data_IF_735959923669
#
_entry.id   IF_735959923669
#
_cell.length_a   1.000
_cell.length_b   1.000
_cell.length_c   1.000
_cell.angle_alpha   90.00
_cell.angle_beta   90.00
_cell.angle_gamma   90.00
#
_symmetry.space_group_name_H-M   'P 1'
#
loop_
_entity.id
_entity.type
_entity.pdbx_description
1 polymer ?
#
# COMPACT_ATOMS: atom_id res chain seq x y z
N UNK A 1 -1.88 8.17 15.75
CA UNK A 1 -0.32 7.95 15.85
C UNK A 1 0.25 6.32 16.35
N UNK A 2 0.17 5.77 17.64
CA UNK A 2 0.01 4.66 17.84
C UNK A 2 -1.19 3.65 16.62
N UNK A 3 -2.67 4.12 16.17
CA UNK A 3 -2.89 3.25 15.73
C UNK A 3 -2.39 2.97 14.51
N UNK A 4 -1.51 4.29 14.09
CA UNK A 4 -1.22 4.15 12.48
C UNK A 4 0.14 3.15 12.85
N UNK A 5 0.68 3.09 13.64
CA UNK A 5 1.94 2.21 14.11
C UNK A 5 1.56 0.70 13.94
N UNK A 6 0.45 0.38 15.02
CA UNK A 6 0.01 -0.31 14.49
C UNK A 6 -0.48 -1.38 13.40
N UNK A 7 -1.07 -0.66 12.65
CA UNK A 7 -1.49 -0.93 11.32
C UNK A 7 -0.43 -1.36 10.08
N UNK A 8 0.86 -0.37 10.48
CA UNK A 8 2.00 -0.94 9.80
C UNK A 8 2.49 -2.02 10.47
N UNK A 9 2.77 -2.33 11.82
CA UNK A 9 3.28 -3.72 11.96
C UNK A 9 2.23 -5.12 11.83
N UNK A 10 1.16 -4.43 11.39
CA UNK A 10 -0.21 -5.51 10.61
C UNK A 10 0.37 -6.04 9.59
N UNK A 11 0.46 -5.14 8.63
CA UNK A 11 0.56 -5.26 6.83
C UNK A 11 2.45 -5.76 6.79
N UNK A 12 3.19 -5.83 7.57
CA UNK A 12 4.74 -5.59 7.65
C UNK A 12 4.97 -6.38 9.35
N UNK A 13 4.44 -7.51 9.03
CA UNK A 13 4.53 -8.22 10.61
C UNK A 13 6.16 -8.50 10.94
N UNK A 14 7.35 -8.88 10.72
CA UNK A 14 8.22 -8.66 10.43
C UNK A 14 8.86 -7.10 11.05
N UNK A 15 8.26 -6.12 11.03
CA UNK A 15 8.39 -4.66 11.55
C UNK A 15 8.76 -4.86 12.64
N UNK A 16 9.27 -4.17 13.50
CA UNK A 16 10.06 -3.85 14.82
C UNK A 16 9.84 -2.43 14.80
N UNK A 17 10.38 -1.47 14.08
CA UNK A 17 10.53 0.12 14.10
C UNK A 17 9.38 0.76 12.67
N UNK A 18 9.67 1.93 12.34
CA UNK A 18 9.29 2.40 11.10
C UNK A 18 10.19 3.76 11.53
N UNK A 19 10.32 4.37 10.75
CA UNK A 19 11.29 5.83 10.24
C UNK A 19 9.74 6.25 8.90
N UNK A 20 9.66 7.59 9.05
CA UNK A 20 8.46 8.22 7.90
C UNK A 20 9.58 9.25 7.37
N UNK A 21 9.51 8.74 5.57
CA UNK A 21 10.28 9.47 4.82
C UNK A 21 9.12 10.31 4.05
N UNK A 22 10.05 11.04 3.03
CA UNK A 22 9.09 11.35 2.17
C UNK A 22 9.48 10.96 0.08
N UNK A 23 9.17 10.72 -0.67
CA UNK A 23 9.48 10.73 -1.95
C UNK A 23 9.16 11.65 -2.65
N UNK A 24 10.21 12.47 -3.50
CA UNK A 24 9.98 13.72 -4.39
C UNK A 24 10.52 13.44 -5.64
N UNK A 25 10.86 13.85 -6.58
CA UNK A 25 11.31 13.92 -7.81
C UNK A 25 12.95 14.15 -7.83
N UNK A 26 13.23 14.55 -6.85
CA UNK A 26 14.73 14.62 -6.32
C UNK A 26 15.24 13.66 -5.85
N UNK A 27 14.22 12.67 -5.36
CA UNK A 27 14.88 11.32 -4.64
C UNK A 27 13.80 11.56 -2.93
N UNK A 28 14.26 10.80 -2.27
CA UNK A 28 13.57 10.48 -0.94
C UNK A 28 14.28 11.12 0.36
N UNK A 29 13.39 11.81 1.20
CA UNK A 29 14.41 12.10 2.19
C UNK A 29 13.70 11.71 3.86
N UNK A 30 13.90 11.99 4.16
CA UNK A 30 13.72 11.34 6.17
C UNK A 30 12.22 12.55 6.06
N UNK A 31 11.28 12.43 6.66
CA UNK A 31 10.14 13.86 6.71
C UNK A 31 10.53 14.57 7.79
N UNK A 32 10.06 15.69 7.68
CA UNK A 32 10.38 16.92 8.77
C UNK A 32 10.54 18.07 7.75
N UNK A 33 9.90 18.87 8.94
CA UNK A 33 9.44 20.43 7.87
C UNK A 33 7.92 19.74 7.14
N UNK A 34 8.33 20.91 6.01
CA UNK A 34 7.11 21.46 5.08
C UNK A 34 7.21 20.22 4.25
N UNK A 35 6.02 19.42 3.46
CA UNK A 35 6.30 18.77 2.79
C UNK A 35 7.05 19.53 1.08
N UNK A 36 7.83 19.07 0.41
CA UNK A 36 7.86 19.56 -0.88
C UNK A 36 6.74 19.58 -1.77
N UNK A 37 6.25 20.25 -2.86
CA UNK A 37 5.29 20.08 -4.19
C UNK A 37 5.33 18.66 -4.63
N UNK A 38 4.63 18.02 -4.42
CA UNK A 38 4.57 16.39 -5.14
C UNK A 38 5.40 15.06 -4.76
N UNK A 39 5.46 15.92 -3.24
CA UNK A 39 5.99 14.70 -2.24
C UNK A 39 4.88 13.75 -1.59
N UNK A 40 5.70 12.50 -1.47
CA UNK A 40 4.32 11.31 -1.50
C UNK A 40 5.19 10.67 0.38
N UNK A 41 4.64 10.74 0.80
CA UNK A 41 4.72 10.17 2.21
C UNK A 41 4.51 8.68 2.09
N UNK A 42 5.72 8.28 3.11
CA UNK A 42 5.77 6.75 2.69
C UNK A 42 6.56 5.91 4.51
N UNK A 43 6.24 5.38 5.17
CA UNK A 43 7.07 4.61 6.12
C UNK A 43 8.14 3.40 5.60
N UNK A 44 9.23 3.39 6.09
CA UNK A 44 10.07 2.76 6.08
C UNK A 44 10.10 1.67 7.08
N UNK A 45 10.00 0.53 7.25
CA UNK A 45 9.71 -0.34 8.20
C UNK A 45 10.66 -1.22 8.44
N UNK A 46 11.49 -1.53 9.46
CA UNK A 46 12.91 -2.38 10.07
C UNK A 46 12.44 -3.43 10.78
N UNK A 47 13.18 -4.34 10.70
CA UNK A 47 13.53 -5.50 11.43
C UNK A 47 14.38 -5.72 12.96
N UNK A 48 14.05 -6.69 13.40
CA UNK A 48 15.07 -6.30 15.27
C UNK A 48 16.40 -6.10 14.78
N UNK A 49 16.57 -6.47 13.40
CA UNK A 49 18.53 -6.73 13.39
C UNK A 49 18.80 -5.10 12.31
N UNK A 50 17.92 -4.37 11.91
CA UNK A 50 17.86 -3.24 11.38
C UNK A 50 17.79 -2.97 9.46
N UNK A 51 17.35 -4.13 9.43
CA UNK A 51 16.86 -4.39 7.84
C UNK A 51 15.89 -4.11 7.12
N UNK A 52 15.71 -3.32 6.21
CA UNK A 52 13.98 -3.11 6.01
C UNK A 52 13.44 -4.20 5.55
N UNK A 53 12.11 -4.38 6.10
CA UNK A 53 11.30 -5.07 6.36
C UNK A 53 10.05 -5.10 5.26
N UNK A 54 9.68 -3.98 5.18
CA UNK A 54 8.98 -3.33 4.06
C UNK A 54 8.58 -1.88 4.03
N UNK A 55 8.06 -1.56 2.81
CA UNK A 55 7.60 -0.55 2.79
C UNK A 55 6.05 -0.30 3.18
N UNK A 56 5.67 0.87 3.61
CA UNK A 56 4.11 0.62 4.13
C UNK A 56 3.69 2.80 3.80
N UNK A 57 2.36 2.59 3.20
CA UNK A 57 1.93 3.82 2.20
C UNK A 57 0.41 4.14 2.35
N UNK A 58 -0.24 5.05 2.29
CA UNK A 58 -1.39 5.27 2.48
C UNK A 58 -2.23 5.59 0.98
N UNK A 59 -3.21 5.07 0.85
CA UNK A 59 -4.18 5.05 -0.40
C UNK A 59 -5.13 5.71 0.07
N UNK A 60 -6.47 6.33 -0.58
CA UNK A 60 -7.55 6.57 -0.59
C UNK A 60 -8.36 6.96 -1.71
N UNK A 61 -9.86 6.35 -1.75
CA UNK A 61 -10.77 6.06 -2.59
C UNK A 61 -11.95 6.43 -2.10
N UNK A 62 -12.67 7.03 -2.99
CA UNK A 62 -14.27 7.24 -3.00
C UNK A 62 -15.15 5.55 -3.00
N UNK A 63 -15.61 5.80 -1.50
CA UNK A 63 -16.29 4.37 -1.75
C UNK A 63 -17.84 4.46 -2.27
N UNK A 64 -18.63 4.09 -1.47
CA UNK A 64 -20.51 3.64 -1.59
C UNK A 64 -20.47 5.11 -1.26
N UNK A 65 -20.20 5.66 -0.14
CA UNK A 65 -20.51 6.81 0.52
C UNK A 65 -19.69 8.01 1.06
N UNK A 66 -18.30 7.17 1.61
CA UNK A 66 -17.27 8.11 2.15
C UNK A 66 -16.17 7.39 1.89
N UNK A 67 -14.97 8.32 1.79
CA UNK A 67 -13.94 8.01 1.38
C UNK A 67 -12.90 6.50 1.98
N UNK A 68 -12.41 5.67 1.34
CA UNK A 68 -11.88 4.62 2.33
C UNK A 68 -10.34 4.73 2.41
N UNK A 69 -9.89 4.95 3.22
CA UNK A 69 -8.58 5.19 3.65
C UNK A 69 -7.69 3.80 3.90
N UNK A 70 -6.52 3.84 3.71
CA UNK A 70 -6.06 2.28 3.59
C UNK A 70 -4.24 2.86 3.69
N UNK A 71 -3.91 1.76 4.46
CA UNK A 71 -2.40 1.52 4.52
C UNK A 71 -1.99 0.16 3.98
N UNK A 72 -1.12 -0.40 3.08
CA UNK A 72 -0.76 -0.65 2.50
C UNK A 72 0.56 -1.58 2.80
N UNK A 73 1.21 -2.35 2.91
CA UNK A 73 2.47 -2.84 2.67
C UNK A 73 3.25 -3.32 1.77
N UNK A 74 4.11 -2.86 1.20
CA UNK A 74 5.32 -3.05 0.02
C UNK A 74 6.45 -3.92 0.09
N UNK A 75 6.86 -4.73 -0.51
CA UNK A 75 8.05 -5.69 -0.73
C UNK A 75 8.90 -5.26 -1.65
N UNK A 76 9.67 -4.48 -1.74
CA UNK A 76 10.74 -4.14 -3.06
C UNK A 76 11.40 -5.12 -3.72
N UNK A 77 11.31 -6.39 -3.05
CA UNK A 77 12.25 -7.92 -4.04
C UNK A 77 10.94 -8.38 -4.57
N UNK A 78 10.22 -8.55 -4.36
CA UNK A 78 8.96 -9.01 -5.40
C UNK A 78 8.29 -7.87 -6.07
N UNK A 79 8.02 -6.79 -5.89
CA UNK A 79 8.05 -5.23 -6.46
C UNK A 79 6.24 -5.94 -5.91
N UNK A 80 5.53 -6.08 -5.27
CA UNK A 80 4.37 -6.68 -4.56
C UNK A 80 3.91 -6.07 -3.44
N UNK A 81 2.41 -5.90 -3.56
CA UNK A 81 1.94 -5.79 -2.41
C UNK A 81 1.77 -6.93 -1.43
N UNK A 82 2.17 -6.79 0.14
CA UNK A 82 1.71 -8.14 1.02
C UNK A 82 0.98 -7.72 2.01
N UNK A 83 0.09 -7.13 2.22
CA UNK A 83 -0.60 -6.96 2.91
C UNK A 83 -1.78 -5.58 2.77
N UNK A 84 -2.87 -5.44 3.40
CA UNK A 84 -3.64 -4.05 3.63
C UNK A 84 -3.94 -3.82 5.03
N UNK A 85 -4.85 -3.16 5.76
CA UNK A 85 -5.27 -2.39 6.57
C UNK A 85 -6.16 -1.31 6.27
N UNK A 86 -7.10 -1.28 6.99
CA UNK A 86 -8.31 0.07 6.89
C UNK A 86 -7.53 0.90 7.79
N UNK A 87 -7.50 2.32 7.05
CA UNK A 87 -6.97 3.23 8.63
C UNK A 87 -8.34 4.07 8.87
N UNK A 88 -9.07 4.30 8.22
CA UNK A 88 -10.09 5.06 8.24
C UNK A 88 -11.97 4.82 7.46
N UNK A 89 -12.80 4.72 7.34
CA UNK A 89 -13.29 4.34 7.01
C UNK A 89 -15.20 4.71 7.18
N UNK A 90 -15.90 5.33 7.03
CA UNK A 90 -17.25 5.55 7.23
C UNK A 90 -18.53 4.88 5.91
N UNK A 91 -17.70 3.51 5.74
CA UNK A 91 -18.35 3.23 4.96
C UNK A 91 -19.69 2.23 5.59
N UNK A 92 -20.99 1.81 4.73
CA UNK A 92 -21.87 1.33 5.40
C UNK A 92 -21.36 -0.14 6.07
N UNK A 93 -21.90 0.31 7.90
CA UNK A 93 -21.34 -0.94 8.55
C UNK A 93 -21.79 -2.33 7.77
N UNK A 94 -21.21 -3.30 8.34
CA UNK A 94 -20.94 -4.70 7.62
C UNK A 94 -20.59 -4.82 6.22
N UNK A 95 -20.38 -3.75 5.43
CA UNK A 95 -19.62 -3.54 3.69
C UNK A 95 -18.45 -3.49 3.74
N UNK A 96 -17.91 -2.35 4.97
CA UNK A 96 -16.37 -2.30 5.44
C UNK A 96 -15.48 -3.20 6.22
N UNK A 97 -16.56 -3.72 7.22
CA UNK A 97 -15.74 -4.92 7.83
C UNK A 97 -15.60 -6.11 6.69
N UNK A 98 -16.25 -5.91 5.72
CA UNK A 98 -15.96 -7.61 4.95
C UNK A 98 -14.21 -6.75 4.70
N UNK A 99 -13.96 -6.56 3.83
CA UNK A 99 -12.70 -5.99 3.62
C UNK A 99 -11.65 -6.51 4.68
N UNK A 100 -12.14 -6.38 5.40
CA UNK A 100 -10.67 -6.68 6.64
C UNK A 100 -10.97 -7.88 6.93
N UNK A 101 -12.11 -8.76 7.10
CA UNK A 101 -12.17 -10.16 7.57
C UNK A 101 -12.25 -11.21 6.53
N UNK A 102 -12.42 -10.90 5.36
CA UNK A 102 -12.58 -12.23 4.08
C UNK A 102 -11.90 -12.24 4.23
N UNK A 103 -11.57 -13.55 4.26
CA UNK A 103 -9.99 -14.44 4.05
C UNK A 103 -9.85 -14.35 2.44
N UNK A 104 -10.56 -14.65 1.80
CA UNK A 104 -10.76 -14.67 -0.10
C UNK A 104 -9.79 -13.74 -0.54
N UNK A 105 -10.82 -12.28 0.07
CA UNK A 105 -10.11 -10.82 -0.26
C UNK A 105 -9.13 -10.71 0.31
N UNK A 106 -8.77 -11.25 1.66
CA UNK A 106 -7.43 -10.26 2.11
C UNK A 106 -6.18 -11.35 1.70
N UNK A 107 -6.08 -12.59 0.86
CA UNK A 107 -5.74 -13.16 0.15
C UNK A 107 -4.96 -12.65 -1.50
N UNK A 108 -5.92 -11.81 -1.88
CA UNK A 108 -5.67 -10.95 -3.27
C UNK A 108 -4.20 -10.27 -2.08
N UNK A 109 -3.81 -10.10 -1.57
CA UNK A 109 -2.73 -8.47 -0.88
C UNK A 109 -2.00 -9.43 -0.14
N UNK A 110 -1.47 -10.90 -0.54
CA UNK A 110 -0.19 -11.55 0.40
C UNK A 110 0.71 -11.56 -1.04
N UNK A 111 0.27 -11.39 -2.41
CA UNK A 111 1.50 -10.49 -3.25
C UNK A 111 0.81 -10.50 -4.56
N UNK A 112 0.00 -9.10 -4.65
CA UNK A 112 -0.54 -8.53 -5.38
C UNK A 112 0.53 -7.80 -5.70
N UNK A 113 0.44 -7.85 -7.48
CA UNK A 113 1.66 -7.56 -8.20
C UNK A 113 1.33 -6.00 -8.31
N UNK A 114 2.59 -5.13 -8.41
CA UNK A 114 2.71 -3.94 -8.20
C UNK A 114 4.29 -3.48 -9.23
N UNK A 115 4.52 -4.31 -10.04
CA UNK A 115 5.93 -4.56 -10.70
C UNK A 115 5.88 -2.87 -11.74
N UNK A 116 6.99 -2.31 -11.53
CA UNK A 116 6.94 -1.02 -12.71
C UNK A 116 7.31 -1.63 -13.92
N UNK A 117 7.00 -0.77 -14.98
CA UNK A 117 7.27 -1.11 -16.85
C UNK A 117 9.16 -0.77 -16.29
N UNK A 118 9.23 -0.63 -17.97
CA UNK A 118 11.02 -0.89 -18.17
C UNK A 118 11.21 0.05 -17.76
N UNK A 119 10.88 1.36 -17.68
CA UNK A 119 11.16 2.71 -18.00
C UNK A 119 11.26 3.15 -16.55
N UNK A 120 10.65 2.60 -15.59
CA UNK A 120 10.01 2.80 -14.00
C UNK A 120 9.33 4.30 -13.86
N UNK A 121 8.35 4.21 -14.83
CA UNK A 121 7.79 5.60 -14.96
C UNK A 121 6.22 5.45 -14.34
N UNK A 122 6.01 3.85 -14.38
CA UNK A 122 4.66 3.62 -14.17
C UNK A 122 4.61 2.37 -13.66
N UNK A 123 3.29 1.71 -12.81
CA UNK A 123 3.15 0.47 -12.90
C UNK A 123 3.42 -0.35 -14.55
N UNK A 124 3.68 -1.57 -14.10
CA UNK A 124 3.40 -2.12 -15.91
C UNK A 124 1.96 -2.62 -16.16
N UNK A 125 1.05 -2.26 -15.22
CA UNK A 125 -0.34 -3.19 -15.02
C UNK A 125 -1.13 -2.32 -14.16
N UNK A 126 -2.11 -1.81 -14.26
CA UNK A 126 -2.91 -1.42 -13.07
C UNK A 126 -3.60 -1.85 -12.01
N UNK A 127 -3.84 -1.85 -11.28
CA UNK A 127 -4.31 -2.70 -10.48
C UNK A 127 -5.51 -2.26 -10.44
N UNK A 128 -6.57 -3.40 -10.24
CA UNK A 128 -7.86 -3.18 -10.30
C UNK A 128 -8.63 -4.57 -10.11
N UNK A 129 -9.57 -3.96 -9.12
CA UNK A 129 -10.38 -4.58 -8.41
C UNK A 129 -11.42 -5.63 -9.79
N UNK A 130 -11.82 -6.86 -9.92
CA UNK A 130 -12.39 -7.05 -10.69
C UNK A 130 -13.79 -8.26 -10.30
N UNK A 131 -14.79 -8.21 -10.66
CA UNK A 131 -15.64 -8.96 -10.69
C UNK A 131 -15.44 -10.44 -9.58
N UNK A 132 -16.28 -10.41 -8.26
CA UNK A 132 -15.71 -12.17 -8.20
C UNK A 132 -15.54 -13.20 -9.06
N UNK A 133 -14.52 -14.06 -9.03
CA UNK A 133 -14.20 -15.30 -9.69
C UNK A 133 -14.01 -14.83 -11.23
N UNK A 134 -13.56 -13.50 -11.41
CA UNK A 134 -13.25 -13.01 -12.51
C UNK A 134 -11.72 -12.89 -12.59
N UNK A 135 -10.99 -12.99 -11.82
CA UNK A 135 -9.25 -12.48 -11.14
C UNK A 135 -8.69 -13.59 -12.25
N UNK A 136 -7.83 -13.21 -13.30
CA UNK A 136 -7.12 -13.67 -13.50
C UNK A 136 -5.69 -13.88 -13.52
N UNK A 137 -4.99 -12.59 -13.52
CA UNK A 137 -3.58 -11.84 -13.19
C UNK A 137 -3.39 -11.81 -12.17
N UNK A 138 -2.31 -11.52 -11.54
CA UNK A 138 -1.72 -11.28 -10.18
C UNK A 138 -1.32 -10.10 -10.07
N UNK A 139 -1.83 -8.71 -10.64
CA UNK A 139 -2.08 -7.13 -10.29
C UNK A 139 -3.76 -7.22 -10.35
N UNK A 140 -4.83 -7.97 -10.47
CA UNK A 140 -5.56 -8.30 -10.22
C UNK A 140 -6.61 -8.43 -8.87
N UNK A 141 -7.60 -7.71 -8.19
CA UNK A 141 -7.85 -7.95 -7.08
C UNK A 141 -9.31 -8.74 -7.16
N UNK A 142 -9.68 -9.94 -6.94
CA UNK A 142 -11.16 -10.74 -7.23
C UNK A 142 -11.82 -9.98 -5.97
N UNK A 143 -12.93 -9.17 -6.71
CA UNK A 143 -13.91 -8.28 -5.45
C UNK A 143 -14.57 -9.38 -4.29
N UNK A 144 -15.48 -8.96 -3.51
CA UNK A 144 -16.08 -9.22 -2.31
C UNK A 144 -17.68 -9.30 -3.24
N UNK A 145 -18.58 -10.41 -3.30
CA UNK A 145 -19.69 -10.55 -4.06
C UNK A 145 -20.38 -10.03 -3.23
N UNK A 146 -20.91 -9.27 -3.37
CA UNK A 146 -22.18 -8.08 -2.75
C UNK A 146 -21.43 -7.04 -2.35
N UNK A 147 -20.16 -6.86 -2.16
CA UNK A 147 -19.58 -5.12 -1.89
C UNK A 147 -18.05 -5.13 -2.85
N UNK A 148 -18.97 -5.05 -4.04
CA UNK A 148 -17.82 -4.71 -5.26
C UNK A 148 -17.23 -3.51 -5.64
N UNK A 149 -18.44 -2.31 -4.86
CA UNK A 149 -17.84 -1.11 -5.06
C UNK A 149 -16.60 -1.12 -3.79
N UNK A 150 -17.15 -0.76 -2.67
CA UNK A 150 -15.73 -1.07 -1.37
C UNK A 150 -14.45 -1.81 -1.86
N UNK A 151 -14.45 -2.92 -2.68
CA UNK A 151 -13.49 -3.91 -3.36
C UNK A 151 -12.68 -2.71 -4.39
N UNK A 152 -13.93 -2.12 -5.12
CA UNK A 152 -12.53 -1.28 -6.17
C UNK A 152 -12.14 -0.20 -5.57
N UNK A 153 -12.48 1.06 -4.73
CA UNK A 153 -11.95 1.46 -3.92
C UNK A 153 -10.73 1.42 -3.35
N UNK A 154 -10.81 -0.06 -2.54
CA UNK A 154 -8.94 -0.68 -2.43
C UNK A 154 -8.25 -0.40 -3.33
N UNK A 155 -8.57 -1.34 -4.65
CA UNK A 155 -7.95 -1.01 -5.34
C UNK A 155 -7.37 0.11 -6.33
N UNK A 156 -8.39 0.89 -6.42
CA UNK A 156 -8.22 2.41 -6.67
C UNK A 156 -7.33 2.80 -6.22
N UNK A 157 -7.35 3.01 -4.46
CA UNK A 157 -6.57 3.42 -3.28
C UNK A 157 -5.09 3.35 -3.48
N UNK A 158 -4.98 2.15 -3.79
CA UNK A 158 -3.81 0.89 -3.98
C UNK A 158 -2.84 1.47 -5.35
N UNK A 159 -3.49 1.36 -6.58
CA UNK A 159 -3.09 1.89 -7.54
C UNK A 159 -3.07 3.40 -7.68
N UNK A 160 -3.43 4.16 -7.04
CA UNK A 160 -3.50 5.88 -7.60
C UNK A 160 -2.14 5.79 -6.46
N UNK A 161 -1.97 5.58 -5.51
CA UNK A 161 -1.00 5.72 -4.47
C UNK A 161 0.48 4.76 -4.83
N UNK A 162 0.31 3.51 -5.20
CA UNK A 162 1.50 3.22 -6.28
C UNK A 162 1.80 4.08 -7.14
N UNK A 163 1.08 4.44 -8.34
CA UNK A 163 1.14 5.01 -9.46
C UNK A 163 2.01 5.98 -8.96
N UNK A 164 1.70 6.91 -8.18
CA UNK A 164 2.75 8.11 -7.34
C UNK A 164 4.14 7.87 -6.44
N UNK A 165 3.78 6.88 -5.76
CA UNK A 165 4.76 6.68 -4.49
C UNK A 165 6.08 5.54 -5.84
N UNK A 166 5.70 4.57 -6.00
CA UNK A 166 6.63 3.60 -6.15
C UNK A 166 8.03 3.96 -7.43
N UNK A 167 7.48 4.82 -8.35
CA UNK A 167 8.56 5.07 -9.56
C UNK A 167 9.51 5.75 -8.78
N UNK A 168 8.88 7.14 -7.86
CA UNK A 168 9.97 7.49 -7.14
C UNK A 168 10.84 6.89 -6.24
N UNK A 169 10.14 5.91 -5.47
CA UNK A 169 10.79 5.08 -4.28
C UNK A 169 11.76 3.91 -4.82
N UNK A 170 11.07 3.06 -5.92
CA UNK A 170 11.72 1.96 -6.01
C UNK A 170 14.05 2.24 -6.36
N UNK A 171 13.83 3.20 -7.44
CA UNK A 171 15.22 3.55 -7.74
C UNK A 171 16.35 3.78 -6.90
N UNK A 172 15.23 4.78 -5.60
CA UNK A 172 16.43 4.96 -4.02
C UNK A 172 16.21 3.89 -2.99
N UNK A 173 15.51 2.40 -3.38
CA UNK A 173 15.62 2.00 -2.20
C UNK A 173 16.45 1.32 -1.78
N UNK A 174 17.96 1.35 -2.36
CA UNK A 174 19.40 0.87 -1.43
C UNK A 174 19.73 1.73 -0.49
N UNK A 175 18.67 3.32 -0.72
CA UNK A 175 19.20 3.99 0.95
C UNK A 175 18.40 3.45 2.18
N UNK A 176 17.35 2.40 1.89
CA UNK A 176 16.60 2.37 2.98
C UNK A 176 16.99 1.02 3.67
N UNK A 177 17.60 -0.10 2.94
CA UNK A 177 18.15 -0.95 3.22
C UNK A 177 18.36 -1.38 4.80
N UNK A 178 19.42 -0.56 5.21
CA UNK A 178 19.57 -0.31 6.32
C UNK A 178 18.84 0.67 7.20
N UNK A 179 18.56 0.26 8.60
CA UNK A 179 18.26 1.37 9.55
C UNK A 179 19.07 1.75 9.80
N UNK A 180 19.12 3.60 10.01
CA UNK A 180 20.07 4.91 10.30
C UNK A 180 20.51 4.42 11.78
N UNK A 181 21.21 4.81 12.43
CA UNK A 181 21.32 4.67 13.61
C UNK A 181 21.41 6.24 14.27
#
# INVERSE_FOLDING_TARGET
RLALERTVFKVIPAAKSMTEWQATPQGIRPAGGEAAAGAVKFYAAYDAEGRLAGIAAEGAAKGYAETVRILYGYAPDCQCITGFGLVASKETPGIGDKIVTDKAFLANFEALDVKLNAELSALANEVKAVKNGSKTNLWQIDAIAGATVTSRAVGKAINDSAQRLLPKLLPQIEQLRKKES
#
